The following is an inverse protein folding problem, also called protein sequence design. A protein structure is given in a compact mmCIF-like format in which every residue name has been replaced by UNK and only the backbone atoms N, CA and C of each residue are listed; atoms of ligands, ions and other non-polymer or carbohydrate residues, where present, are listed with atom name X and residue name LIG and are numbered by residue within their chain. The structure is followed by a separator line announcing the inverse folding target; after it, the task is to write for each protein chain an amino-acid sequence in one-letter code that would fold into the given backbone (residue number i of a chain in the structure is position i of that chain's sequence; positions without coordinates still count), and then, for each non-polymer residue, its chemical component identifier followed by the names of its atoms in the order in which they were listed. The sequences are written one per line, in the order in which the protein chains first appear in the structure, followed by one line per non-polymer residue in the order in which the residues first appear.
data_IF_188768026050
#
_entry.id   IF_188768026050
#
_cell.length_a   1.000
_cell.length_b   1.000
_cell.length_c   1.000
_cell.angle_alpha   90.00
_cell.angle_beta   90.00
_cell.angle_gamma   90.00
#
_symmetry.space_group_name_H-M   'P 1'
#
loop_
_entity.id
_entity.type
_entity.pdbx_description
1 polymer ?
#
# COMPACT_ATOMS: atom_id res chain seq x y z
N UNK A 1 27.58 -4.20 0.61
CA UNK A 1 26.83 -5.02 -0.85
C UNK A 1 26.08 -4.72 -0.42
N UNK A 2 25.19 -3.72 -0.90
CA UNK A 2 23.61 -3.31 -0.98
C UNK A 2 22.56 -3.42 -2.37
N UNK A 3 21.95 -4.70 -1.83
CA UNK A 3 21.34 -5.66 -3.11
C UNK A 3 19.79 -4.79 -3.09
N UNK A 4 19.72 -3.73 -4.00
CA UNK A 4 18.70 -2.97 -4.01
C UNK A 4 17.96 -3.94 -5.29
N UNK A 5 16.84 -4.37 -4.34
CA UNK A 5 15.68 -5.37 -4.90
C UNK A 5 14.86 -4.57 -5.34
N UNK A 6 14.81 -4.30 -6.53
CA UNK A 6 14.06 -3.20 -7.19
C UNK A 6 12.65 -4.59 -8.15
N UNK A 7 11.60 -4.85 -7.16
CA UNK A 7 10.45 -5.82 -7.81
C UNK A 7 9.58 -5.19 -9.16
N UNK A 8 10.63 -5.99 -9.91
CA UNK A 8 10.26 -5.57 -11.23
C UNK A 8 9.27 -6.58 -11.81
N UNK A 9 8.17 -6.28 -12.11
CA UNK A 9 6.96 -6.95 -12.83
C UNK A 9 6.90 -7.22 -14.05
N UNK A 10 8.08 -8.63 -14.22
CA UNK A 10 7.94 -9.20 -15.50
C UNK A 10 6.89 -10.11 -15.55
N UNK A 11 6.34 -9.66 -16.94
CA UNK A 11 5.36 -10.74 -17.44
C UNK A 11 5.79 -11.88 -18.25
N UNK A 12 5.81 -13.12 -17.73
CA UNK A 12 6.37 -13.91 -18.31
C UNK A 12 5.28 -14.93 -18.82
N UNK A 13 4.92 -14.96 -20.03
CA UNK A 13 4.19 -15.69 -20.31
C UNK A 13 5.02 -17.16 -21.01
N UNK A 14 4.19 -18.67 -20.71
CA UNK A 14 4.62 -19.50 -20.89
C UNK A 14 4.38 -19.96 -22.12
N UNK A 15 4.99 -19.90 -23.29
CA UNK A 15 4.91 -20.71 -24.14
C UNK A 15 5.59 -21.46 -25.35
N UNK A 16 5.38 -22.62 -25.52
CA UNK A 16 6.52 -23.32 -26.33
C UNK A 16 6.59 -22.92 -27.97
N UNK A 17 7.93 -23.28 -28.25
CA UNK A 17 8.66 -22.96 -29.55
C UNK A 17 7.13 -23.49 -30.76
N UNK A 18 7.30 -22.37 -31.69
CA UNK A 18 7.15 -22.71 -33.01
C UNK A 18 7.86 -21.64 -33.72
N UNK A 19 8.78 -21.77 -34.71
CA UNK A 19 9.90 -20.63 -35.27
C UNK A 19 8.51 -20.63 -37.11
N UNK A 20 8.62 -19.63 -37.16
CA UNK A 20 8.26 -18.93 -38.16
C UNK A 20 8.53 -17.57 -37.91
N UNK A 21 8.81 -16.59 -39.33
CA UNK A 21 9.49 -15.15 -39.49
C UNK A 21 8.27 -14.44 -39.76
N UNK A 22 7.91 -13.60 -39.48
CA UNK A 22 6.76 -12.49 -39.83
C UNK A 22 7.10 -11.49 -38.90
N UNK A 23 7.32 -10.42 -39.99
CA UNK A 23 7.51 -8.52 -39.68
C UNK A 23 6.67 -7.90 -38.77
N UNK A 24 7.82 -7.55 -37.44
CA UNK A 24 7.18 -6.86 -36.43
C UNK A 24 6.62 -5.52 -36.87
N UNK A 25 5.20 -5.75 -36.56
CA UNK A 25 3.97 -4.83 -36.38
C UNK A 25 3.86 -4.40 -34.97
N UNK A 26 4.47 -3.11 -34.19
CA UNK A 26 4.41 -2.69 -33.15
C UNK A 26 2.77 -3.06 -32.52
N UNK A 27 2.32 -3.73 -32.60
CA UNK A 27 0.64 -3.54 -30.89
C UNK A 27 1.03 -2.79 -30.49
N UNK A 28 0.83 -1.53 -30.14
CA UNK A 28 0.36 -1.17 -28.75
C UNK A 28 -0.49 -2.14 -27.96
N UNK A 29 0.37 -2.27 -26.86
CA UNK A 29 -0.73 -3.22 -25.93
C UNK A 29 -1.41 -2.44 -25.09
N UNK A 30 -2.26 -1.70 -25.47
CA UNK A 30 -4.00 -1.50 -24.40
C UNK A 30 -3.95 -2.63 -23.63
N UNK A 31 -4.01 -2.43 -22.72
CA UNK A 31 -4.40 -3.20 -21.31
C UNK A 31 -5.86 -2.88 -20.77
N UNK A 32 -6.86 -3.65 -21.78
CA UNK A 32 -8.17 -3.63 -21.81
C UNK A 32 -8.81 -4.24 -20.29
N UNK A 33 -9.35 -3.19 -19.25
CA UNK A 33 -10.57 -4.40 -18.70
C UNK A 33 -11.51 -4.85 -18.95
N UNK A 34 -12.15 -5.64 -18.85
CA UNK A 34 -14.03 -5.89 -18.91
C UNK A 34 -14.54 -4.88 -18.91
N UNK A 35 -14.33 -3.63 -18.06
CA UNK A 35 -14.84 -2.43 -17.89
C UNK A 35 -14.56 -1.33 -18.36
N UNK A 36 -13.70 -0.82 -19.00
CA UNK A 36 -13.45 0.56 -19.45
C UNK A 36 -11.95 0.59 -20.37
N UNK A 37 -11.33 1.51 -21.14
CA UNK A 37 -10.16 2.72 -21.53
C UNK A 37 -9.81 2.96 -20.09
N UNK A 38 -8.47 2.94 -19.64
CA UNK A 38 -7.96 3.47 -18.58
C UNK A 38 -7.91 5.11 -19.09
N UNK A 39 -8.37 6.00 -18.05
CA UNK A 39 -8.37 7.82 -18.23
C UNK A 39 -6.99 7.90 -19.38
N UNK A 40 -6.96 8.86 -20.06
CA UNK A 40 -5.71 9.34 -20.61
C UNK A 40 -5.23 10.46 -19.61
N UNK A 41 -4.67 10.10 -18.93
CA UNK A 41 -3.35 10.52 -17.79
C UNK A 41 -2.17 11.92 -18.50
N UNK A 42 -2.43 11.62 -19.99
CA UNK A 42 -1.08 12.84 -20.17
C UNK A 42 -2.01 14.32 -20.42
N UNK A 43 -3.12 14.34 -20.09
CA UNK A 43 -3.83 15.40 -20.18
C UNK A 43 -3.55 16.14 -18.51
N UNK A 44 -3.03 15.46 -17.57
CA UNK A 44 -2.93 16.09 -16.11
C UNK A 44 -1.84 16.66 -15.94
N UNK A 45 -2.06 17.95 -15.46
CA UNK A 45 -1.20 18.56 -15.08
C UNK A 45 -0.37 18.26 -13.78
N UNK A 46 0.63 17.47 -13.49
CA UNK A 46 1.44 17.70 -12.04
C UNK A 46 1.39 19.32 -11.39
N UNK A 47 0.51 19.43 -10.20
CA UNK A 47 0.95 20.88 -9.43
C UNK A 47 1.93 21.39 -9.46
N UNK A 48 2.70 22.30 -9.99
CA UNK A 48 3.80 22.99 -10.01
C UNK A 48 4.74 22.99 -8.94
N UNK A 49 3.75 23.93 -7.64
CA UNK A 49 4.24 23.16 -5.95
C UNK A 49 3.48 22.68 -5.29
N UNK A 50 4.59 21.18 -5.40
CA UNK A 50 4.20 20.34 -4.21
C UNK A 50 4.58 21.23 -2.59
N UNK A 51 4.04 20.81 -1.63
CA UNK A 51 4.78 21.30 -0.36
C UNK A 51 6.35 20.81 0.21
N UNK A 52 6.97 21.27 0.38
CA UNK A 52 8.07 20.58 0.72
C UNK A 52 8.31 20.70 2.36
N UNK A 53 7.31 21.33 3.24
CA UNK A 53 7.26 21.24 4.84
C UNK A 53 6.14 20.34 4.73
N UNK A 54 6.25 19.37 5.60
CA UNK A 54 5.15 18.74 6.42
C UNK A 54 4.00 19.45 6.92
N UNK A 55 3.06 18.97 6.51
CA UNK A 55 1.40 19.94 7.36
C UNK A 55 1.49 19.36 8.56
N UNK A 56 0.24 19.69 9.34
CA UNK A 56 -0.40 18.99 10.65
C UNK A 56 -1.14 17.83 10.36
N UNK A 57 -1.42 17.77 9.00
CA UNK A 57 -1.77 16.34 8.44
C UNK A 57 -1.13 15.46 8.41
N UNK A 58 0.03 15.54 7.97
CA UNK A 58 1.33 14.32 7.13
C UNK A 58 1.70 14.05 9.06
N UNK A 59 2.17 15.18 10.23
CA UNK A 59 2.47 14.45 10.87
C UNK A 59 1.36 13.45 11.44
N UNK A 60 0.18 13.52 11.69
CA UNK A 60 -0.96 12.62 12.29
C UNK A 60 -0.99 11.53 11.27
N UNK A 61 -0.56 11.45 10.20
CA UNK A 61 -0.81 10.47 9.29
C UNK A 61 0.60 9.79 9.81
N UNK A 62 1.51 10.21 9.71
CA UNK A 62 3.12 9.36 10.29
C UNK A 62 3.04 8.80 11.38
N UNK A 63 1.70 9.55 12.17
CA UNK A 63 1.99 9.00 13.69
C UNK A 63 1.11 7.20 13.46
N UNK A 64 0.38 7.41 12.28
CA UNK A 64 -0.70 5.67 12.31
C UNK A 64 0.60 4.93 11.16
N UNK A 65 1.79 5.42 10.81
CA UNK A 65 2.17 4.55 10.03
C UNK A 65 3.22 3.29 11.10
N UNK A 66 3.59 2.06 10.39
CA UNK A 66 4.66 1.69 11.35
C UNK A 66 5.64 1.20 10.16
N UNK A 67 7.12 0.38 10.39
CA UNK A 67 8.04 0.19 10.03
C UNK A 67 7.50 -1.19 10.21
N UNK A 68 7.52 -2.28 8.75
CA UNK A 68 7.54 -4.21 9.21
C UNK A 68 8.53 -4.56 8.47
N UNK A 69 9.22 -5.47 8.57
CA UNK A 69 10.19 -6.38 8.55
C UNK A 69 9.87 -7.87 8.91
N UNK A 70 10.04 -8.56 7.91
CA UNK A 70 10.05 -9.83 8.00
C UNK A 70 11.32 -10.76 7.28
N UNK A 71 12.22 -11.08 8.30
CA UNK A 71 13.73 -11.59 7.72
C UNK A 71 14.54 -10.44 7.34
N UNK A 72 14.93 -10.49 5.59
CA UNK A 72 15.45 -9.18 5.31
C UNK A 72 14.71 -8.23 4.47
N UNK A 73 13.08 -8.28 4.01
CA UNK A 73 12.39 -7.62 3.34
C UNK A 73 11.86 -6.58 5.01
N UNK A 74 11.67 -5.69 4.07
CA UNK A 74 11.39 -4.58 4.50
C UNK A 74 10.28 -3.62 4.20
N UNK A 75 8.71 -3.37 4.59
CA UNK A 75 8.02 -2.72 4.39
C UNK A 75 7.69 -1.64 5.46
N UNK A 76 6.03 -1.18 4.65
CA UNK A 76 5.61 -0.81 5.98
C UNK A 76 4.21 -1.06 6.25
N UNK A 77 3.53 -0.18 7.23
CA UNK A 77 2.05 -0.87 7.61
C UNK A 77 1.42 0.23 8.17
N UNK A 78 0.09 0.52 8.29
CA UNK A 78 -0.68 1.35 8.93
C UNK A 78 -1.07 0.91 9.97
N UNK A 79 -1.56 1.18 11.29
CA UNK A 79 -2.22 0.88 12.44
C UNK A 79 -3.65 1.41 12.09
N UNK A 80 -4.51 -0.01 12.13
CA UNK A 80 -5.41 -0.07 11.71
C UNK A 80 -6.68 -0.01 12.45
N UNK A 81 -6.76 -0.67 13.77
CA UNK A 81 -7.28 -0.25 14.74
C UNK A 81 -6.77 -0.67 15.85
N UNK A 82 -7.27 -0.28 17.34
CA UNK A 82 -6.89 -0.86 18.34
C UNK A 82 -8.28 -1.62 19.54
N UNK A 83 -7.53 -1.94 20.42
CA UNK A 83 -8.31 -2.06 21.91
C UNK A 83 -7.63 -2.15 22.56
N UNK A 84 -8.55 -2.43 24.25
CA UNK A 84 -7.41 -2.25 25.31
C UNK A 84 -6.29 -2.76 25.48
N UNK A 85 -5.85 -4.11 24.65
CA UNK A 85 -4.59 -5.02 24.81
C UNK A 85 -3.57 -5.08 23.53
N UNK A 86 -4.92 -4.80 22.67
CA UNK A 86 -3.79 -4.72 21.44
C UNK A 86 -3.61 -3.95 20.07
N UNK A 87 -2.93 -3.38 19.16
CA UNK A 87 -3.01 -2.68 18.15
C UNK A 87 -3.18 -3.57 16.52
N UNK A 88 -3.91 -3.05 16.31
CA UNK A 88 -4.23 -4.09 14.62
C UNK A 88 -3.62 -3.27 13.40
N UNK A 89 -2.71 -3.81 12.88
CA UNK A 89 -1.88 -2.97 11.66
C UNK A 89 -1.89 -3.95 10.67
N UNK A 90 -2.25 -2.98 9.09
CA UNK A 90 -2.33 -3.43 7.80
C UNK A 90 -1.16 -3.43 7.33
N UNK A 91 -0.75 -4.19 6.42
CA UNK A 91 0.20 -4.52 5.41
C UNK A 91 -0.38 -5.26 4.15
N UNK A 92 0.93 -4.93 3.50
CA UNK A 92 0.77 -5.73 2.12
C UNK A 92 1.24 -7.08 2.75
N UNK A 93 0.64 -8.25 1.98
CA UNK A 93 0.79 -9.83 1.90
C UNK A 93 2.25 -10.06 1.76
N UNK A 94 2.68 -9.56 0.43
CA UNK A 94 3.99 -9.89 -0.04
C UNK A 94 5.16 -9.69 1.06
N UNK A 95 5.08 -8.90 1.79
CA UNK A 95 6.03 -7.93 2.52
C UNK A 95 6.25 -9.25 3.94
N UNK A 96 5.28 -10.38 3.68
CA UNK A 96 5.41 -10.91 4.75
C UNK A 96 6.16 -12.56 4.43
N UNK A 97 5.98 -12.36 2.65
CA UNK A 97 6.55 -13.60 1.74
C UNK A 97 8.00 -14.45 2.02
N UNK A 98 8.94 -13.65 2.81
CA UNK A 98 9.74 -14.11 3.03
C UNK A 98 10.17 -14.52 4.74
N UNK A 99 8.95 -14.56 5.88
CA UNK A 99 8.95 -14.55 7.17
C UNK A 99 9.90 -16.11 7.35
N UNK A 100 10.86 -15.69 8.13
CA UNK A 100 11.73 -16.49 8.63
C UNK A 100 11.56 -16.77 10.42
N UNK A 101 9.91 -16.45 10.72
CA UNK A 101 9.55 -16.43 12.37
C UNK A 101 9.85 -15.73 13.41
N UNK A 102 10.29 -14.65 12.63
CA UNK A 102 10.31 -13.24 13.45
C UNK A 102 9.98 -12.08 12.50
N UNK A 103 8.61 -11.30 12.78
CA UNK A 103 7.76 -10.10 12.07
C UNK A 103 8.25 -9.08 13.31
N UNK A 104 9.14 -8.26 12.70
CA UNK A 104 8.73 -7.05 13.78
C UNK A 104 8.61 -5.62 13.03
N UNK A 105 8.07 -5.43 14.22
CA UNK A 105 7.20 -3.78 13.70
C UNK A 105 7.77 -2.79 14.38
N UNK A 106 8.06 -2.10 13.47
CA UNK A 106 9.33 -0.35 14.19
C UNK A 106 8.14 0.78 14.12
N UNK A 107 8.01 1.33 15.41
CA UNK A 107 6.54 2.33 15.46
C UNK A 107 7.50 3.57 15.26
N UNK A 108 6.92 4.58 15.13
CA UNK A 108 7.27 5.96 14.89
C UNK A 108 8.45 6.64 15.57
N UNK A 109 8.42 6.35 16.83
CA UNK A 109 9.34 6.26 18.07
C UNK A 109 10.67 5.47 18.00
N UNK A 110 11.09 5.00 16.91
CA UNK A 110 11.82 4.10 16.74
C UNK A 110 11.88 2.80 17.72
N UNK A 111 11.05 2.36 18.37
CA UNK A 111 10.57 1.34 19.22
C UNK A 111 10.17 0.19 18.17
N UNK A 112 10.84 -1.07 18.77
CA UNK A 112 10.79 -2.19 17.97
C UNK A 112 10.38 -3.28 18.58
N UNK A 113 9.34 -3.93 18.14
CA UNK A 113 8.39 -4.81 18.66
C UNK A 113 8.13 -6.24 17.94
N UNK A 114 7.86 -7.37 18.56
CA UNK A 114 7.77 -7.92 17.68
C UNK A 114 6.01 -8.36 17.86
N UNK A 115 5.58 -8.77 16.51
CA UNK A 115 4.18 -8.75 16.24
C UNK A 115 3.51 -10.28 16.91
N UNK A 116 2.76 -10.11 17.62
CA UNK A 116 2.18 -11.37 18.82
C UNK A 116 0.86 -12.05 17.64
N UNK A 117 1.04 -11.58 16.17
CA UNK A 117 -0.13 -12.37 15.82
C UNK A 117 0.12 -11.70 14.32
N UNK A 118 -0.27 -12.69 13.45
CA UNK A 118 -0.51 -12.80 11.78
C UNK A 118 -1.40 -13.46 11.21
N UNK A 119 -2.36 -12.82 10.43
CA UNK A 119 -3.14 -13.08 9.35
C UNK A 119 -3.36 -12.81 8.18
N UNK A 120 -2.83 -13.79 6.97
CA UNK A 120 -2.35 -13.08 5.68
C UNK A 120 -3.70 -13.44 5.08
N UNK A 121 -4.58 -12.89 4.41
CA UNK A 121 -6.07 -13.09 3.37
C UNK A 121 -5.44 -13.90 2.26
N UNK A 122 -6.29 -14.58 1.79
CA UNK A 122 -6.15 -15.76 1.27
C UNK A 122 -6.65 -14.92 -0.31
N UNK A 123 -7.16 -14.35 -0.92
CA UNK A 123 -7.25 -13.92 -1.62
C UNK A 123 -6.77 -12.37 -2.49
N UNK A 124 -5.92 -11.51 -1.34
CA UNK A 124 -5.32 -10.13 -2.16
C UNK A 124 -4.30 -10.26 -1.15
N UNK A 125 -3.69 -9.22 -1.77
CA UNK A 125 -1.98 -9.10 -1.00
C UNK A 125 -2.39 -8.18 -0.09
N UNK A 126 -2.84 -8.71 1.13
CA UNK A 126 -3.19 -7.66 2.17
C UNK A 126 -2.66 -9.03 3.65
N UNK A 127 -1.83 -8.74 4.73
CA UNK A 127 -1.94 -8.89 6.18
C UNK A 127 -2.45 -8.11 7.08
N UNK A 128 -2.64 -9.29 8.03
CA UNK A 128 -2.78 -8.23 9.55
C UNK A 128 -1.88 -8.86 10.27
N UNK A 129 -1.67 -8.17 11.26
CA UNK A 129 -0.58 -7.96 12.27
C UNK A 129 -1.14 -7.51 13.87
N UNK A 130 -0.93 -8.15 15.23
CA UNK A 130 -1.50 -7.88 16.17
C UNK A 130 -0.06 -7.29 16.79
N UNK A 131 0.07 -6.45 17.38
CA UNK A 131 0.86 -6.05 18.37
C UNK A 131 0.49 -5.80 20.05
N UNK A 132 0.83 -6.49 20.84
CA UNK A 132 0.67 -6.35 22.20
C UNK A 132 0.73 -4.99 22.76
N UNK A 133 0.00 -4.20 23.39
CA UNK A 133 0.10 -3.25 24.20
C UNK A 133 1.29 -2.92 25.52
N UNK A 134 1.25 -4.31 25.96
CA UNK A 134 2.29 -4.90 26.81
C UNK A 134 3.39 -4.84 26.51
N UNK A 135 3.75 -4.89 25.44
CA UNK A 135 4.70 -5.07 24.89
C UNK A 135 5.95 -3.65 24.28
N UNK A 136 5.08 -2.33 24.36
CA UNK A 136 4.65 -1.07 24.07
C UNK A 136 5.44 -0.05 25.21
N UNK A 137 5.90 0.94 25.32
CA UNK A 137 6.19 2.05 26.71
C UNK A 137 4.71 2.79 26.36
N UNK A 138 4.02 2.86 27.80
CA UNK A 138 3.46 4.02 27.88
C UNK A 138 3.50 5.08 26.25
N UNK A 139 4.43 5.58 26.54
CA UNK A 139 4.88 6.85 25.72
C UNK A 139 4.85 6.28 24.09
N UNK A 140 5.35 5.31 23.99
CA UNK A 140 5.13 4.29 22.37
C UNK A 140 3.68 4.89 21.58
N UNK A 141 2.71 4.06 22.55
CA UNK A 141 1.06 3.83 22.32
C UNK A 141 0.50 5.04 22.13
N UNK A 142 0.56 5.71 23.03
CA UNK A 142 0.22 7.28 23.40
C UNK A 142 0.97 8.17 21.82
N UNK A 143 2.35 8.12 21.68
CA UNK A 143 2.26 8.95 20.39
C UNK A 143 1.84 8.56 18.98
N UNK A 144 1.30 7.17 19.19
CA UNK A 144 0.54 6.51 17.86
C UNK A 144 -1.14 6.74 17.65
N UNK A 145 -0.86 6.68 16.38
CA UNK A 145 -2.96 7.21 16.05
C UNK A 145 -2.96 6.01 15.41
N UNK A 146 -4.57 5.78 15.02
CA UNK A 146 -5.02 4.72 14.40
C UNK A 146 -5.17 5.83 13.58
N UNK A 147 -5.43 5.23 12.07
CA UNK A 147 -5.55 6.13 10.88
C UNK A 147 -6.85 6.26 10.47
N UNK A 148 -7.18 7.25 10.43
CA UNK A 148 -8.65 8.17 10.00
C UNK A 148 -9.25 7.71 8.98
N UNK A 149 -10.52 6.67 9.20
CA UNK A 149 -11.14 6.25 8.03
C UNK A 149 -12.81 6.83 7.72
N UNK A 150 -12.93 7.28 6.79
CA UNK A 150 -14.47 7.45 6.28
C UNK A 150 -14.70 6.61 5.15
N UNK A 151 -15.58 5.67 5.14
CA UNK A 151 -16.56 5.01 3.81
C UNK A 151 -16.02 5.82 2.53
N UNK A 152 -17.39 7.12 3.46
CA UNK A 152 -17.64 7.97 2.09
C UNK A 152 -16.59 8.99 1.36
N UNK A 153 -15.72 8.81 1.94
CA UNK A 153 -14.36 9.62 1.12
C UNK A 153 -13.71 8.58 0.40
N UNK A 154 -13.96 7.53 0.59
CA UNK A 154 -13.17 6.78 -0.91
C UNK A 154 -14.62 6.32 -1.75
N UNK A 155 -16.04 6.00 -1.56
CA UNK A 155 -16.51 6.30 -2.50
C UNK A 155 -16.83 7.36 -3.15
N UNK A 156 -16.60 8.60 -2.58
CA UNK A 156 -16.55 9.87 -3.46
C UNK A 156 -15.88 10.06 -4.09
N UNK A 157 -13.95 9.40 -4.37
CA UNK A 157 -12.76 9.06 -5.07
C UNK A 157 -13.08 9.11 -6.86
N UNK A 158 -12.67 10.55 -7.02
CA UNK A 158 -12.73 10.83 -8.30
C UNK A 158 -11.63 10.54 -9.43
N UNK A 159 -11.71 10.81 -10.59
CA UNK A 159 -10.47 10.37 -11.43
C UNK A 159 -10.07 11.75 -11.43
N UNK A 160 -8.54 11.49 -11.09
CA UNK A 160 -7.64 12.92 -11.22
C UNK A 160 -7.46 13.69 -9.99
N UNK A 161 -8.53 12.97 -8.81
CA UNK A 161 -8.10 13.47 -7.41
C UNK A 161 -6.76 13.54 -6.70
N UNK A 162 -6.21 14.14 -6.10
CA UNK A 162 -5.03 14.68 -5.29
C UNK A 162 -5.36 13.36 -4.18
N UNK A 163 -3.99 12.28 -3.58
CA UNK A 163 -3.88 11.92 -2.69
C UNK A 163 -2.38 12.09 -2.73
N UNK A 164 -2.00 11.43 -1.20
CA UNK A 164 -0.87 11.17 -0.93
C UNK A 164 -0.18 9.61 -0.24
N UNK A 165 0.91 9.26 -0.60
CA UNK A 165 0.93 8.10 -0.59
C UNK A 165 2.27 8.39 0.69
N UNK A 166 2.04 7.20 2.05
CA UNK A 166 3.14 7.52 2.67
C UNK A 166 3.56 5.92 3.15
N UNK A 167 4.87 5.44 3.66
CA UNK A 167 5.67 4.92 4.10
C UNK A 167 5.52 4.80 5.25
N UNK A 168 5.93 3.81 6.19
CA UNK A 168 6.35 3.92 7.45
C UNK A 168 7.91 4.15 7.94
N UNK A 169 8.72 4.25 6.93
CA UNK A 169 10.35 4.00 6.78
C UNK A 169 10.58 5.29 5.63
N UNK A 170 9.68 5.72 5.02
CA UNK A 170 9.53 7.37 4.42
C UNK A 170 9.57 8.34 5.34
N UNK A 171 10.44 9.10 5.20
CA UNK A 171 10.19 10.51 5.80
C UNK A 171 9.37 11.66 5.11
N UNK A 172 8.72 11.55 4.15
CA UNK A 172 8.17 12.23 3.39
C UNK A 172 7.13 11.91 2.91
N UNK A 173 5.97 12.37 2.73
CA UNK A 173 4.76 12.15 2.27
C UNK A 173 4.92 12.30 0.32
N UNK A 174 4.65 11.19 -0.61
CA UNK A 174 4.63 11.63 -1.81
C UNK A 174 3.32 11.59 -2.29
N UNK A 175 3.26 12.69 -3.27
CA UNK A 175 2.15 13.07 -4.35
C UNK A 175 1.61 11.48 -5.05
N UNK A 176 0.42 11.58 -5.09
CA UNK A 176 -0.01 11.31 -6.25
C UNK A 176 -1.71 11.18 -6.56
N UNK A 177 -1.95 10.92 -7.85
CA UNK A 177 -3.56 11.00 -8.08
C UNK A 177 -4.36 10.27 -8.50
N UNK A 178 -5.46 10.04 -8.49
CA UNK A 178 -6.20 9.19 -8.43
C UNK A 178 -6.35 8.51 -10.27
N UNK A 179 -6.12 7.54 -10.73
CA UNK A 179 -5.83 7.14 -12.36
C UNK A 179 -7.40 6.23 -12.03
N UNK A 180 -7.73 5.76 -11.69
CA UNK A 180 -9.13 4.54 -11.40
C UNK A 180 -9.55 4.24 -9.87
N UNK A 181 -10.76 4.80 -9.04
CA UNK A 181 -10.82 3.99 -7.99
C UNK A 181 -11.15 2.92 -7.71
N UNK A 182 -11.35 2.21 -9.22
CA UNK A 182 -12.19 0.84 -8.68
C UNK A 182 -12.10 0.24 -10.29
N UNK A 183 -11.00 -0.61 -9.97
CA UNK A 183 -10.71 -1.02 -11.60
C UNK A 183 -9.50 -2.81 -11.41
N UNK A 184 -10.21 -3.91 -11.97
CA UNK A 184 -9.66 -4.98 -11.81
C UNK A 184 -8.27 -5.22 -12.59
N UNK A 185 -7.23 -5.51 -11.52
CA UNK A 185 -6.04 -5.66 -12.05
C UNK A 185 -5.71 -6.66 -11.72
N UNK A 186 -5.08 -7.43 -13.08
CA UNK A 186 -5.32 -9.17 -13.41
C UNK A 186 -3.95 -9.35 -12.64
N UNK A 187 -2.90 -8.79 -12.43
CA UNK A 187 -1.45 -9.22 -11.60
C UNK A 187 -2.44 -9.50 -10.25
N UNK A 188 -2.76 -8.99 -9.96
CA UNK A 188 -3.28 -9.04 -8.18
C UNK A 188 -4.64 -9.71 -7.87
N UNK A 189 -5.15 -10.46 -9.19
CA UNK A 189 -6.78 -10.71 -8.84
C UNK A 189 -7.78 -10.45 -8.54
N UNK A 190 -7.61 -8.74 -8.18
CA UNK A 190 -8.70 -8.13 -7.20
C UNK A 190 -8.95 -6.94 -7.95
N UNK A 191 -10.37 -5.98 -7.52
CA UNK A 191 -10.30 -5.14 -7.57
C UNK A 191 -9.37 -4.29 -6.64
N UNK A 192 -8.43 -3.06 -7.41
CA UNK A 192 -7.58 -1.94 -6.94
C UNK A 192 -7.98 -0.32 -7.12
N UNK A 193 -7.75 0.11 -5.72
CA UNK A 193 -7.50 2.07 -6.35
C UNK A 193 -5.84 2.13 -7.52
N UNK A 194 -6.31 2.28 -8.13
CA UNK A 194 -5.10 2.79 -8.92
C UNK A 194 -4.84 4.08 -9.34
N UNK A 195 -3.01 4.41 -8.48
CA UNK A 195 -3.13 5.43 -8.22
C UNK A 195 -1.87 6.11 -9.40
N UNK A 196 -1.16 7.17 -10.32
CA UNK A 196 -0.23 7.41 -10.96
C UNK A 196 0.67 8.73 -9.37
N UNK A 197 2.06 7.84 -9.47
CA UNK A 197 2.97 8.33 -8.60
C UNK A 197 4.26 7.68 -8.00
N UNK A 198 4.89 8.28 -7.40
CA UNK A 198 6.59 7.74 -6.97
C UNK A 198 6.22 6.43 -6.07
N UNK A 199 6.41 5.49 -6.00
CA UNK A 199 6.61 4.48 -4.55
C UNK A 199 8.17 4.41 -4.82
N UNK A 200 8.28 4.55 -3.27
CA UNK A 200 10.00 4.55 -3.25
C UNK A 200 10.10 2.88 -2.68
N UNK A 201 11.35 1.80 -2.95
CA UNK A 201 11.43 0.96 -1.73
C UNK A 201 11.51 0.81 -0.50
N UNK A 202 10.51 -0.43 0.10
CA UNK A 202 9.93 -0.26 1.59
C UNK A 202 8.43 0.68 1.71
N UNK A 203 7.82 1.23 0.82
CA UNK A 203 6.45 2.12 0.79
C UNK A 203 5.44 0.99 1.03
N UNK A 204 5.71 -0.66 0.43
CA UNK A 204 4.64 -1.44 0.49
C UNK A 204 4.04 -1.57 1.55
N UNK A 205 3.11 -1.63 1.72
CA UNK A 205 1.87 -1.56 2.81
C UNK A 205 1.93 -0.58 3.77
N UNK A 206 2.33 0.54 3.19
CA UNK A 206 2.03 2.02 3.40
C UNK A 206 0.85 2.22 3.18
N UNK A 207 0.09 3.66 3.14
CA UNK A 207 -0.93 3.86 3.20
C UNK A 207 -1.19 4.96 2.06
N UNK A 208 -2.28 5.03 1.50
CA UNK A 208 -2.67 5.94 0.47
C UNK A 208 -3.90 6.93 1.39
N UNK A 209 -3.92 8.35 1.30
CA UNK A 209 -5.01 8.94 2.06
C UNK A 209 -4.77 10.42 1.76
N UNK A 210 -6.32 10.91 1.46
CA UNK A 210 -6.68 12.03 0.86
C UNK A 210 -5.93 13.40 1.50
N UNK A 211 -5.70 14.24 0.81
CA UNK A 211 -5.32 15.76 1.71
C UNK A 211 -5.56 15.99 2.86
N UNK A 212 -7.43 15.61 3.72
CA UNK A 212 -7.28 15.83 4.79
C UNK A 212 -6.61 15.09 6.08
N UNK A 213 -5.96 13.62 4.98
CA UNK A 213 -5.20 12.86 5.69
C UNK A 213 -6.11 11.31 6.30
N UNK A 214 -7.35 11.42 5.24
CA UNK A 214 -8.47 10.04 5.55
C UNK A 214 -7.63 9.20 4.69
N UNK A 215 -7.56 7.60 5.39
CA UNK A 215 -6.75 6.43 4.87
C UNK A 215 -7.98 5.84 3.46
N UNK A 216 -7.24 5.64 2.52
CA UNK A 216 -7.62 4.83 1.29
C UNK A 216 -7.73 3.70 1.06
N UNK A 217 -6.60 3.40 1.66
CA UNK A 217 -6.17 2.04 1.08
C UNK A 217 -4.60 1.64 1.56
N UNK A 218 -4.25 0.40 1.16
CA UNK A 218 -2.27 0.09 1.56
C UNK A 218 -1.77 -0.34 0.03
N UNK A 219 -0.97 0.29 0.18
CA UNK A 219 0.21 0.03 -0.87
C UNK A 219 0.58 -1.19 -1.47
N UNK A 220 0.14 -1.55 -2.41
CA UNK A 220 0.89 -2.99 -2.97
C UNK A 220 2.01 -3.08 -3.60
N UNK A 221 2.47 -2.50 -5.09
CA UNK A 221 2.92 -2.00 -6.09
C UNK A 221 3.43 -0.83 -6.51
N UNK A 222 3.88 -0.89 -7.35
CA UNK A 222 3.90 0.24 -8.75
C UNK A 222 4.65 -0.42 -9.88
N UNK A 223 4.30 -0.14 -11.26
CA UNK A 223 5.21 -0.54 -12.15
C UNK A 223 5.85 0.97 -12.62
N UNK A 224 6.37 0.18 -13.75
CA UNK A 224 7.74 1.03 -14.08
C UNK A 224 7.12 2.35 -14.68
N UNK A 225 5.92 2.81 -15.04
CA UNK A 225 5.28 3.35 -15.69
C UNK A 225 4.45 4.66 -14.55
N UNK A 226 4.94 4.15 -12.97
CA UNK A 226 4.78 4.96 -11.88
C UNK A 226 2.89 4.84 -11.54
N UNK A 227 2.42 3.46 -11.93
CA UNK A 227 1.11 3.35 -11.50
C UNK A 227 1.14 2.68 -10.63
N UNK A 228 0.17 2.96 -9.13
CA UNK A 228 0.72 2.72 -7.82
C UNK A 228 -0.92 1.71 -7.85
N UNK A 229 -0.42 0.64 -7.41
CA UNK A 229 -1.44 -0.36 -6.64
C UNK A 229 -1.74 -0.34 -5.13
N UNK A 230 -3.01 -0.07 -5.14
CA UNK A 230 -3.28 0.02 -3.79
C UNK A 230 -4.72 -0.84 -3.18
N UNK A 231 -4.46 -1.53 -2.28
CA UNK A 231 -5.84 -2.55 -1.98
C UNK A 231 -6.54 -1.71 -1.24
N UNK A 232 -7.96 -1.16 -1.45
CA UNK A 232 -8.94 -0.34 -1.42
C UNK A 232 -9.39 -0.40 0.16
N UNK A 233 -9.79 0.41 1.04
CA UNK A 233 -10.16 0.17 2.09
C UNK A 233 -11.94 -0.67 2.18
N UNK A 234 -12.44 -0.62 1.59
CA UNK A 234 -14.06 -1.14 1.31
C UNK A 234 -13.11 -2.67 1.50
N UNK A 235 -12.14 -3.24 0.87
CA UNK A 235 -12.24 -4.74 0.48
C UNK A 235 -10.86 -5.09 2.22
N UNK A 236 -10.50 -4.44 2.78
CA UNK A 236 -9.61 -4.22 4.18
C UNK A 236 -10.79 -4.39 4.61
N UNK A 237 -11.82 -3.62 4.73
CA UNK A 237 -13.18 -3.85 5.76
C UNK A 237 -13.63 -5.11 5.64
N UNK A 238 -13.81 -5.84 4.43
CA UNK A 238 -14.33 -7.01 4.58
C UNK A 238 -13.48 -8.07 5.03
N UNK A 239 -12.15 -7.69 4.33
CA UNK A 239 -11.71 -9.03 5.12
C UNK A 239 -11.46 -8.70 6.41
N UNK A 240 -11.37 -7.98 7.11
CA UNK A 240 -11.28 -7.56 8.63
C UNK A 240 -12.67 -8.01 9.67
N UNK A 241 -13.49 -7.84 8.79
CA UNK A 241 -14.89 -8.46 9.16
C UNK A 241 -15.29 -10.14 9.23
N UNK A 242 -14.13 -10.36 8.38
CA UNK A 242 -14.10 -12.18 8.76
C UNK A 242 -12.96 -12.62 9.71
N UNK A 243 -12.31 -11.43 10.24
CA UNK A 243 -11.25 -12.43 11.22
C UNK A 243 -11.86 -12.69 12.96
N UNK A 244 -11.95 -13.58 13.14
CA UNK A 244 -11.83 -13.88 14.45
C UNK A 244 -11.16 -12.98 15.70
N UNK A 245 -11.51 -11.78 16.43
CA UNK A 245 -10.12 -11.67 17.04
C UNK A 245 -9.71 -12.32 18.19
N UNK A 246 -8.22 -13.02 17.67
CA UNK A 246 -7.52 -13.12 18.75
C UNK A 246 -7.92 -12.87 20.19
#
# INVERSE_FOLDING_TARGET
MSFIMSCTLLLTGCGAKQQDTATAEETESASYTEEGILPDITKFEIPEEIPQKLTETDLRVFQSLVGVRAGDLQGSGVIYDENEETMLIVTAGHVLEHDTGELLVTFPDETVVAASGIVKAENCDLAFLWVDKADLTESTWESCLVADKDRNAFDALEVYEDVWIYGGTSGQPVYAFVVEPWIYVEHFTQYMLLLQGLMEPGMSGGGAFTEDGVFLGILCGADEEGKVAVVPYSIIESERAGLDNP
#
